data_IF_603302295106
#
_entry.id   IF_603302295106
#
_cell.length_a   1.000
_cell.length_b   1.000
_cell.length_c   1.000
_cell.angle_alpha   90.00
_cell.angle_beta   90.00
_cell.angle_gamma   90.00
#
_symmetry.space_group_name_H-M   'P 1'
#
loop_
_entity.id
_entity.type
_entity.pdbx_description
1 polymer ?
#
# COMPACT_ATOMS: atom_id res chain seq x y z
N UNK A 1 11.02 8.87 15.80
CA UNK A 1 11.48 8.70 14.70
C UNK A 1 10.04 7.73 13.81
N UNK A 2 9.60 8.77 12.84
CA UNK A 2 8.19 8.16 12.63
C UNK A 2 8.54 7.00 11.51
N UNK A 3 7.78 5.89 12.02
CA UNK A 3 7.98 4.43 10.58
C UNK A 3 7.11 4.49 9.51
N UNK A 4 6.21 5.10 9.43
CA UNK A 4 5.67 5.69 8.46
C UNK A 4 6.40 6.36 6.96
N UNK A 5 7.05 7.26 7.73
CA UNK A 5 7.88 8.81 7.27
C UNK A 5 9.10 7.92 6.41
N UNK A 6 9.97 7.18 7.47
CA UNK A 6 10.91 6.38 7.30
C UNK A 6 10.65 5.04 5.96
N UNK A 7 9.72 4.54 6.29
CA UNK A 7 9.80 3.52 4.92
C UNK A 7 8.86 4.62 3.73
N UNK A 8 8.35 5.47 3.42
CA UNK A 8 7.73 6.32 2.83
C UNK A 8 9.03 6.73 2.01
N UNK A 9 10.18 7.47 2.67
CA UNK A 9 11.68 7.97 1.98
C UNK A 9 12.19 6.88 1.82
N UNK A 10 12.58 5.75 2.04
CA UNK A 10 13.22 4.69 1.51
C UNK A 10 12.72 4.32 0.38
N UNK A 11 11.13 3.75 0.38
CA UNK A 11 9.97 3.70 -1.48
C UNK A 11 10.51 4.97 -2.52
N UNK A 12 10.55 6.22 -1.65
CA UNK A 12 10.77 6.92 -3.13
C UNK A 12 11.85 6.76 -3.44
N UNK A 13 13.17 6.86 -2.66
CA UNK A 13 14.88 6.76 -2.50
C UNK A 13 14.56 5.45 -4.08
N UNK A 14 13.82 4.45 -3.64
CA UNK A 14 13.56 3.63 -4.36
C UNK A 14 12.93 3.37 -6.20
N UNK A 15 12.74 4.39 -5.88
CA UNK A 15 12.06 5.24 -7.32
C UNK A 15 10.35 5.15 -7.47
N UNK A 16 9.35 4.49 -6.12
CA UNK A 16 8.06 4.07 -6.35
C UNK A 16 7.52 5.54 -6.06
N UNK A 17 6.47 6.01 -6.80
CA UNK A 17 5.48 7.25 -6.95
C UNK A 17 4.66 6.91 -6.04
N UNK A 18 4.77 8.07 -5.23
CA UNK A 18 3.96 8.49 -3.74
C UNK A 18 3.28 9.54 -3.47
N UNK A 19 1.90 9.54 -3.70
CA UNK A 19 1.05 10.61 -3.29
C UNK A 19 0.88 10.50 -1.42
N UNK A 20 1.21 11.59 -1.14
CA UNK A 20 0.78 12.10 0.33
C UNK A 20 -0.67 12.41 0.72
N UNK A 21 -1.15 11.56 0.88
CA UNK A 21 -2.69 12.13 1.51
C UNK A 21 -2.33 13.05 2.46
N UNK A 22 -2.12 14.59 2.05
CA UNK A 22 -2.16 15.72 2.76
C UNK A 22 -3.39 15.95 3.58
N UNK A 23 -3.72 15.29 4.68
CA UNK A 23 -4.86 15.33 5.87
C UNK A 23 -6.16 16.15 5.69
N UNK A 24 -6.79 16.40 4.17
CA UNK A 24 -7.44 16.54 3.58
C UNK A 24 -8.42 16.14 2.81
N UNK A 25 -9.21 14.92 2.79
CA UNK A 25 -10.72 14.89 2.37
C UNK A 25 -10.41 13.60 1.41
N UNK A 26 -10.70 12.77 1.09
CA UNK A 26 -11.06 11.61 0.44
C UNK A 26 -12.18 10.78 1.11
N UNK A 27 -12.86 11.60 2.35
CA UNK A 27 -13.84 10.88 2.65
C UNK A 27 -14.90 11.67 3.51
N UNK A 28 -15.79 12.69 3.00
CA UNK A 28 -16.53 14.13 3.04
C UNK A 28 -17.86 12.92 3.75
N UNK A 29 -17.97 12.61 5.04
CA UNK A 29 -18.42 12.45 6.38
C UNK A 29 -17.90 12.14 7.34
N UNK A 30 -17.04 12.70 8.46
CA UNK A 30 -17.50 12.80 9.50
C UNK A 30 -16.93 11.59 10.20
N UNK A 31 -15.95 10.66 9.70
CA UNK A 31 -14.87 9.85 10.61
C UNK A 31 -13.41 9.48 10.32
N UNK A 32 -13.33 9.41 8.85
CA UNK A 32 -12.01 9.12 8.19
C UNK A 32 -10.60 9.34 8.80
N UNK A 33 -10.01 9.28 9.89
CA UNK A 33 -8.40 9.87 10.29
C UNK A 33 -7.38 8.72 9.38
N UNK A 34 -6.86 9.46 8.17
CA UNK A 34 -5.49 8.14 7.74
C UNK A 34 -4.37 9.05 8.10
N UNK A 35 -3.45 8.41 8.30
CA UNK A 35 -2.08 8.82 8.73
C UNK A 35 -1.21 7.74 7.41
N UNK A 36 -0.86 8.13 6.20
CA UNK A 36 -0.30 7.39 5.47
C UNK A 36 0.05 8.18 3.81
N UNK A 37 0.41 6.69 2.99
CA UNK A 37 0.69 7.49 1.50
C UNK A 37 0.03 6.21 0.62
N UNK A 38 -0.09 6.70 -0.34
CA UNK A 38 -0.51 5.73 -1.45
C UNK A 38 0.67 5.13 -2.46
N UNK A 39 1.00 4.20 -2.73
CA UNK A 39 1.48 3.69 -4.13
C UNK A 39 0.54 4.15 -5.49
N UNK A 40 1.53 4.21 -6.22
CA UNK A 40 0.65 4.61 -7.82
C UNK A 40 1.26 3.87 -9.09
N UNK A 41 0.37 2.89 -9.54
CA UNK A 41 0.43 2.03 -10.96
C UNK A 41 0.88 3.20 -11.80
N UNK A 42 1.63 2.36 -12.78
CA UNK A 42 1.70 3.22 -14.18
C UNK A 42 0.98 3.99 -14.97
N UNK A 43 -0.52 3.69 -14.72
CA UNK A 43 -1.42 4.05 -14.80
C UNK A 43 -2.31 5.27 -14.21
N UNK A 44 -1.05 5.83 -13.11
CA UNK A 44 -1.53 7.39 -12.15
C UNK A 44 -2.96 6.86 -11.15
N UNK A 45 -3.29 5.47 -11.22
CA UNK A 45 -4.60 4.47 -10.61
C UNK A 45 -4.10 4.38 -8.73
N UNK A 46 -4.57 4.99 -7.72
CA UNK A 46 -4.07 4.71 -6.30
C UNK A 46 -4.66 2.99 -6.13
N UNK A 47 -3.52 2.24 -5.88
CA UNK A 47 -4.05 0.86 -5.42
C UNK A 47 -3.45 0.06 -4.47
N UNK A 48 -2.25 0.89 -3.92
CA UNK A 48 -1.70 0.64 -2.49
C UNK A 48 -1.53 1.58 -1.28
N UNK A 49 -2.12 1.42 -0.25
CA UNK A 49 -2.33 2.65 0.65
C UNK A 49 -1.20 1.59 1.81
N UNK A 50 -0.49 2.33 2.04
CA UNK A 50 0.76 1.97 3.62
C UNK A 50 0.17 3.66 4.70
N UNK A 51 -0.32 2.40 5.90
CA UNK A 51 -0.19 3.94 6.94
C UNK A 51 -1.25 2.88 8.38
N UNK A 52 -1.85 4.04 8.92
CA UNK A 52 -2.86 4.28 9.88
C UNK A 52 -4.23 4.66 9.33
N UNK A 53 -5.28 3.78 10.10
CA UNK A 53 -6.31 4.09 9.81
C UNK A 53 -7.00 4.46 11.40
N UNK A 54 -6.90 5.77 11.73
CA UNK A 54 -7.28 5.85 13.05
C UNK A 54 -8.14 5.65 13.69
N UNK A 55 -9.61 5.89 12.99
CA UNK A 55 -11.07 5.06 12.81
C UNK A 55 -11.61 3.71 13.49
N UNK A 56 -10.87 2.83 11.85
CA UNK A 56 -10.96 1.66 12.24
C UNK A 56 -10.48 0.97 13.01
N UNK A 57 -8.81 1.42 13.92
CA UNK A 57 -8.36 0.70 14.84
C UNK A 57 -8.46 0.99 16.35
N UNK A 58 -9.44 1.77 16.67
CA UNK A 58 -10.05 2.20 18.38
C UNK A 58 -10.25 1.20 18.52
N UNK A 59 -10.40 -0.05 18.07
CA UNK A 59 -11.22 -1.45 18.51
C UNK A 59 -10.23 -2.39 18.43
N UNK A 60 -9.59 -2.08 17.50
CA UNK A 60 -8.62 -3.57 17.23
C UNK A 60 -6.94 -3.50 17.94
N UNK A 61 -6.73 -1.82 18.20
CA UNK A 61 -4.89 -1.79 18.74
C UNK A 61 -4.10 -2.55 17.78
N UNK A 62 -4.17 -2.21 16.63
CA UNK A 62 -3.43 -2.67 15.33
C UNK A 62 -2.88 -1.27 14.61
N UNK A 63 -1.84 -0.65 14.86
CA UNK A 63 -1.55 0.71 14.28
C UNK A 63 -1.00 0.88 12.61
N UNK A 64 -0.73 -0.32 11.97
CA UNK A 64 0.20 -0.21 10.35
C UNK A 64 -0.86 -1.26 9.76
N UNK A 65 -1.31 -0.69 8.99
CA UNK A 65 -2.13 -1.11 7.77
C UNK A 65 -1.31 -1.51 6.16
N UNK A 66 -2.07 -2.36 5.47
CA UNK A 66 -1.41 -2.58 3.99
C UNK A 66 -2.95 -2.38 3.36
N UNK A 67 -3.47 -1.76 2.06
CA UNK A 67 -4.82 -1.54 2.34
C UNK A 67 -4.53 -1.79 0.70
N UNK A 68 -5.42 -2.63 -0.28
CA UNK A 68 -5.86 -2.66 -1.69
C UNK A 68 -6.87 -1.58 -1.87
N UNK A 69 -6.81 -0.64 -1.96
CA UNK A 69 -7.77 0.76 -2.44
C UNK A 69 -8.71 0.60 -3.57
N UNK A 70 -9.77 0.37 -3.24
CA UNK A 70 -11.07 0.09 -4.68
C UNK A 70 -11.28 1.07 -5.29
N UNK A 71 -10.72 2.51 -4.96
CA UNK A 71 -11.19 3.87 -5.16
C UNK A 71 -12.68 3.60 -6.45
N UNK A 72 -12.08 4.40 -7.48
CA UNK A 72 -12.95 4.08 -8.79
C UNK A 72 -13.16 2.89 -9.31
N UNK A 73 -12.28 2.35 -8.89
CA UNK A 73 -12.05 0.43 -10.08
C UNK A 73 -13.09 -0.05 -10.16
N UNK A 74 -13.42 -0.76 -11.65
CA UNK A 74 -14.45 -1.54 -11.96
C UNK A 74 -14.46 -3.06 -11.20
N UNK A 75 -15.25 -3.84 -10.81
CA UNK A 75 -15.23 -5.29 -10.42
C UNK A 75 -13.97 -6.07 -11.35
N UNK A 76 -14.41 -5.59 -12.52
CA UNK A 76 -13.58 -6.46 -12.73
C UNK A 76 -12.08 -6.48 -13.59
N UNK A 77 -11.79 -4.67 -13.01
CA UNK A 77 -10.27 -4.89 -12.99
C UNK A 77 -9.61 -5.08 -11.53
N UNK A 78 -10.46 -4.73 -10.55
CA UNK A 78 -10.33 -4.93 -8.59
C UNK A 78 -10.19 -6.80 -8.43
N UNK A 79 -10.85 -7.14 -8.89
CA UNK A 79 -11.32 -8.84 -8.47
C UNK A 79 -9.42 -9.70 -8.99
N UNK A 80 -8.70 -9.38 -10.25
CA UNK A 80 -7.43 -9.52 -10.75
C UNK A 80 -6.80 -9.48 -9.54
N UNK A 81 -6.73 -8.39 -8.99
CA UNK A 81 -6.14 -7.20 -7.98
C UNK A 81 -6.01 -7.92 -6.51
N UNK A 82 -7.32 -8.10 -6.27
CA UNK A 82 -7.78 -8.26 -4.76
C UNK A 82 -7.06 -9.81 -4.66
N UNK A 83 -7.39 -10.99 -5.39
CA UNK A 83 -6.68 -12.22 -6.20
C UNK A 83 -5.19 -12.44 -5.29
N UNK A 84 -4.43 -11.57 -6.41
CA UNK A 84 -3.07 -11.25 -6.02
C UNK A 84 -2.86 -10.88 -4.90
N UNK A 85 -3.86 -9.77 -4.23
CA UNK A 85 -3.63 -9.46 -2.61
C UNK A 85 -3.72 -10.35 -1.56
N UNK A 86 -4.46 -11.04 -2.03
CA UNK A 86 -5.49 -12.24 -0.94
C UNK A 86 -3.96 -13.50 -0.74
N UNK A 87 -3.61 -13.50 -1.87
CA UNK A 87 -2.48 -15.05 -2.38
C UNK A 87 -1.05 -13.92 -1.08
N UNK A 88 -0.75 -13.20 -1.90
CA UNK A 88 -0.23 -12.70 -0.74
C UNK A 88 0.08 -12.47 0.61
N UNK A 89 -1.17 -11.86 0.95
CA UNK A 89 -1.14 -11.92 2.61
C UNK A 89 -1.21 -13.24 2.93
N UNK A 90 -1.43 -14.37 2.39
CA UNK A 90 -1.70 -15.72 2.69
C UNK A 90 -0.28 -16.22 2.56
N UNK A 91 0.87 -15.77 2.07
CA UNK A 91 1.95 -16.31 1.58
C UNK A 91 3.10 -15.78 2.96
N UNK A 92 2.53 -14.34 3.22
CA UNK A 92 3.06 -14.14 4.58
C UNK A 92 2.59 -14.11 5.93
N UNK A 93 1.35 -14.81 6.04
CA UNK A 93 0.99 -15.31 6.98
C UNK A 93 0.08 -14.16 7.69
N UNK A 94 -0.42 -13.65 7.34
CA UNK A 94 -0.95 -12.19 7.68
C UNK A 94 -2.91 -12.30 7.18
N UNK A 95 -3.47 -11.42 8.13
CA UNK A 95 -4.86 -11.89 8.33
C UNK A 95 -5.09 -10.98 7.38
N UNK A 96 -6.61 -11.30 6.82
CA UNK A 96 -7.06 -10.18 6.06
C UNK A 96 -8.37 -9.83 7.01
N UNK A 97 -8.74 -8.43 6.61
CA UNK A 97 -9.92 -7.65 6.83
C UNK A 97 -10.50 -7.33 5.75
N UNK A 98 -11.84 -6.75 5.38
CA UNK A 98 -12.72 -6.14 4.50
C UNK A 98 -13.27 -4.87 5.67
N UNK A 99 -12.67 -3.50 4.92
CA UNK A 99 -13.37 -2.54 5.39
C UNK A 99 -13.81 -1.53 4.72
N UNK A 100 -14.59 -0.84 4.59
CA UNK A 100 -14.94 0.11 3.62
C UNK A 100 -14.79 0.02 1.97
N UNK A 101 -15.07 -1.03 1.35
CA UNK A 101 -15.03 -1.58 0.39
C UNK A 101 -13.46 -1.73 -0.07
N UNK A 102 -12.56 -2.07 0.83
CA UNK A 102 -11.35 -2.55 0.50
C UNK A 102 -11.08 -3.58 1.16
N UNK A 103 -9.73 -4.26 0.57
CA UNK A 103 -9.27 -5.57 1.33
C UNK A 103 -7.85 -5.10 1.89
N UNK A 104 -7.63 -5.25 3.58
CA UNK A 104 -7.09 -4.88 4.29
C UNK A 104 -5.98 -5.64 5.31
N UNK A 105 -5.23 -5.89 5.15
CA UNK A 105 -4.38 -6.23 6.41
C UNK A 105 -3.13 -5.28 7.03
N UNK A 106 -2.55 -5.85 8.15
CA UNK A 106 -1.60 -5.34 9.33
C UNK A 106 -0.49 -5.71 9.58
N UNK A 107 0.29 -4.85 9.79
CA UNK A 107 1.59 -5.53 10.14
C UNK A 107 1.45 -5.47 11.84
N UNK A 108 1.75 -7.06 12.39
CA UNK A 108 1.69 -7.40 13.44
C UNK A 108 2.74 -6.39 14.39
N UNK A 109 1.75 -6.26 15.64
CA UNK A 109 2.73 -4.98 16.27
C UNK A 109 4.33 -5.39 16.68
N UNK A 110 4.55 -6.68 17.10
CA UNK A 110 5.78 -7.11 17.27
C UNK A 110 7.05 -7.02 16.19
N UNK A 111 6.63 -6.73 14.96
CA UNK A 111 7.48 -6.62 13.78
C UNK A 111 7.23 -4.56 14.51
N UNK A 112 6.63 -4.00 14.54
CA UNK A 112 6.23 -2.55 14.49
C UNK A 112 7.53 -2.67 16.12
N UNK A 113 7.86 -3.08 16.66
CA UNK A 113 8.21 -2.35 17.72
C UNK A 113 9.73 -2.97 17.76
N UNK A 114 10.46 -3.34 17.03
CA UNK A 114 11.66 -4.07 16.70
C UNK A 114 12.33 -2.64 16.51
N UNK A 115 13.62 -2.71 17.03
CA UNK A 115 14.54 -1.59 16.66
C UNK A 115 14.99 -1.84 14.66
N UNK A 116 15.23 -0.60 14.02
CA UNK A 116 15.69 -0.76 12.75
C UNK A 116 14.19 -1.90 11.38
N UNK A 117 13.03 -1.56 12.46
CA UNK A 117 11.89 -2.24 11.64
C UNK A 117 11.72 -2.04 10.00
N UNK A 118 11.73 -0.89 10.14
CA UNK A 118 10.91 0.15 8.87
C UNK A 118 11.83 -0.31 7.46
N UNK A 119 12.89 -1.15 7.19
CA UNK A 119 13.52 -1.48 6.30
C UNK A 119 12.72 -3.14 5.83
N UNK A 120 12.56 -3.90 7.31
CA UNK A 120 11.81 -5.13 7.04
C UNK A 120 10.77 -4.52 6.17
N UNK A 121 9.76 -3.40 6.79
CA UNK A 121 8.20 -3.32 6.39
C UNK A 121 8.50 -2.42 5.08
N UNK A 122 9.29 -1.90 4.53
CA UNK A 122 9.77 -1.52 3.10
C UNK A 122 9.73 -2.74 1.68
N UNK A 123 10.58 -3.91 2.48
CA UNK A 123 10.45 -5.01 1.79
C UNK A 123 9.55 -5.59 2.06
N UNK A 124 8.12 -5.42 3.01
CA UNK A 124 7.33 -6.60 2.83
C UNK A 124 6.06 -5.59 1.56
N UNK A 125 6.12 -4.10 2.10
CA UNK A 125 5.46 -3.42 1.05
C UNK A 125 6.18 -3.50 -0.37
N UNK A 126 7.19 -4.02 -0.75
CA UNK A 126 7.74 -3.45 -2.01
C UNK A 126 7.17 -5.09 -2.72
N UNK A 127 7.09 -5.74 -1.85
CA UNK A 127 6.75 -7.32 -2.34
C UNK A 127 5.29 -7.03 -2.56
N UNK A 128 4.24 -6.42 -2.12
CA UNK A 128 3.22 -6.26 -2.42
C UNK A 128 3.18 -5.31 -3.80
N UNK A 129 3.82 -4.10 -3.73
CA UNK A 129 4.35 -3.71 -5.07
C UNK A 129 4.64 -4.74 -6.28
N UNK A 130 5.14 -5.61 -5.92
CA UNK A 130 5.91 -6.25 -7.09
C UNK A 130 4.35 -7.25 -7.54
N UNK A 131 4.07 -7.66 -6.49
CA UNK A 131 2.92 -8.70 -6.99
C UNK A 131 1.51 -8.18 -7.09
N UNK A 132 1.04 -6.94 -7.08
CA UNK A 132 0.47 -6.12 -7.29
C UNK A 132 0.30 -4.91 -8.76
N UNK A 133 1.85 -5.22 -9.57
CA UNK A 133 2.44 -4.70 -10.68
C UNK A 133 2.43 -3.30 -10.60
N UNK A 134 3.02 -2.45 -9.34
CA UNK A 134 3.45 -1.27 -9.09
C UNK A 134 5.07 -1.51 -9.02
N UNK A 135 5.70 -0.77 -9.96
CA UNK A 135 6.76 -0.52 -10.27
C UNK A 135 7.57 0.45 -10.20
N UNK A 136 8.60 0.65 -9.96
CA UNK A 136 9.54 1.86 -9.75
C UNK A 136 9.55 2.46 -11.13
N UNK A 137 9.94 3.86 -11.08
CA UNK A 137 9.58 4.69 -12.20
C UNK A 137 10.60 4.27 -12.90
N UNK A 138 12.20 4.21 -12.54
CA UNK A 138 13.18 3.38 -13.36
C UNK A 138 13.13 1.90 -14.16
N UNK A 139 12.07 1.71 -13.43
CA UNK A 139 11.74 0.21 -14.30
C UNK A 139 11.01 0.26 -15.69
N UNK A 140 10.31 1.36 -15.27
CA UNK A 140 9.60 1.59 -16.84
C UNK A 140 9.88 2.08 -18.22
N UNK A 141 11.24 2.65 -17.55
CA UNK A 141 11.55 3.44 -19.07
C UNK A 141 12.87 1.78 -19.88
N UNK A 142 12.91 0.74 -19.13
CA UNK A 142 13.12 -0.15 -19.44
C UNK A 142 12.55 -0.93 -20.58
N UNK A 143 11.36 -1.61 -19.97
CA UNK A 143 10.09 -1.99 -20.57
C UNK A 143 9.91 -1.19 -22.17
N UNK A 144 9.55 0.30 -22.16
CA UNK A 144 9.37 0.70 -22.86
C UNK A 144 10.17 1.21 -24.05
N UNK A 145 11.44 0.44 -24.05
CA UNK A 145 12.54 0.96 -24.80
C UNK A 145 12.90 -0.81 -25.31
N UNK A 146 12.50 -2.01 -24.72
CA UNK A 146 12.08 -3.23 -25.27
C UNK A 146 10.88 -3.33 -26.52
N UNK A 147 9.85 -2.69 -26.37
CA UNK A 147 8.64 -2.36 -27.57
C UNK A 147 8.54 -1.79 -28.52
N UNK A 148 9.21 -1.12 -28.75
CA UNK A 148 9.47 0.39 -29.42
C UNK A 148 10.86 0.08 -30.13
N UNK A 149 11.19 -0.97 -30.90
CA UNK A 149 12.01 -1.67 -31.83
C UNK A 149 11.37 -2.51 -32.83
N UNK A 150 10.46 -2.25 -33.25
CA UNK A 150 10.10 -2.88 -35.00
C UNK A 150 9.87 -1.67 -36.03
#
# INVERSE_FOLDING_TARGET
>A
MDIVYNVKRELYNRGYDIKQDDITGRYYNETGHEYGFYLINSNNQWVLFFGIWLDFWKEYSKPLCITLDYGDLRLDEIKPLEDKFKKLCREKNLEIIYYGGGSVTYIKRNIIMKKNNHEQITNLIEEFCIGLEIYPFSSNRTISKLCAED
#
